data_IF_728181255329
#
_entry.id   IF_728181255329
#
_cell.length_a   1.000
_cell.length_b   1.000
_cell.length_c   1.000
_cell.angle_alpha   90.00
_cell.angle_beta   90.00
_cell.angle_gamma   90.00
#
_symmetry.space_group_name_H-M   'P 1'
#
loop_
_entity.id
_entity.type
_entity.pdbx_description
1 polymer ?
#
# COMPACT_ATOMS: atom_id res chain seq x y z
N UNK A 1 45.18 21.38 -17.39
CA UNK A 1 43.79 22.30 -16.21
C UNK A 1 42.65 21.85 -16.96
N UNK A 2 42.37 20.63 -16.22
CA UNK A 2 40.91 19.91 -16.53
C UNK A 2 40.28 19.75 -15.53
N UNK A 3 38.69 20.51 -15.07
CA UNK A 3 38.14 20.38 -14.10
C UNK A 3 37.51 19.25 -14.51
N UNK A 4 36.74 18.23 -13.68
CA UNK A 4 35.99 17.46 -12.99
C UNK A 4 34.48 17.92 -13.60
N UNK A 5 33.34 17.33 -13.83
CA UNK A 5 31.87 17.24 -13.78
C UNK A 5 31.46 15.91 -13.66
N UNK A 6 31.09 15.78 -11.94
CA UNK A 6 30.39 14.28 -12.36
C UNK A 6 28.60 14.23 -13.06
N UNK A 7 28.19 13.37 -13.22
CA UNK A 7 26.88 12.88 -13.37
C UNK A 7 26.17 12.19 -12.40
N UNK A 8 25.29 13.14 -11.51
CA UNK A 8 24.98 12.07 -10.65
C UNK A 8 23.15 12.55 -11.71
N UNK A 9 22.90 11.29 -12.27
CA UNK A 9 20.76 11.29 -12.53
C UNK A 9 20.51 11.37 -12.05
N UNK A 10 19.85 11.62 -10.61
CA UNK A 10 18.96 11.36 -10.03
C UNK A 10 17.79 12.15 -10.54
N UNK A 11 16.76 11.30 -11.63
CA UNK A 11 16.11 11.42 -12.32
C UNK A 11 14.16 11.43 -11.34
N UNK A 12 14.19 12.70 -10.65
CA UNK A 12 12.83 12.61 -10.07
C UNK A 12 11.80 13.20 -10.93
N UNK A 13 10.41 12.32 -11.65
CA UNK A 13 9.91 13.01 -12.40
C UNK A 13 9.15 13.91 -12.08
N UNK A 14 8.62 15.07 -12.63
CA UNK A 14 7.91 16.23 -12.26
C UNK A 14 6.21 15.83 -12.12
N UNK A 15 5.50 17.05 -11.12
CA UNK A 15 4.45 16.63 -11.36
C UNK A 15 4.04 17.92 -12.17
N UNK A 16 2.74 17.81 -13.15
CA UNK A 16 2.27 18.54 -13.62
C UNK A 16 0.98 18.99 -13.60
N UNK A 17 0.11 19.76 -13.02
CA UNK A 17 -1.18 20.48 -13.23
C UNK A 17 -1.57 21.38 -13.74
N UNK A 18 -2.46 21.09 -14.72
CA UNK A 18 -3.28 22.53 -15.05
C UNK A 18 -3.65 22.65 -16.77
N UNK A 19 -5.18 22.22 -16.66
CA UNK A 19 -6.21 22.45 -15.64
C UNK A 19 -7.19 22.92 -16.89
N UNK A 20 -8.58 22.97 -16.69
CA UNK A 20 -9.78 23.07 -17.00
C UNK A 20 -10.88 23.21 -15.83
N UNK A 21 -11.46 24.17 -15.49
CA UNK A 21 -13.00 24.48 -14.58
C UNK A 21 -13.72 24.24 -15.18
N UNK A 22 -14.68 23.08 -14.76
CA UNK A 22 -16.19 22.39 -14.51
C UNK A 22 -16.59 22.86 -12.98
N UNK A 23 -17.70 24.13 -12.79
CA UNK A 23 -18.76 23.83 -11.58
C UNK A 23 -19.65 22.57 -11.47
N UNK A 24 -19.51 21.70 -10.56
CA UNK A 24 -20.80 20.96 -10.08
C UNK A 24 -20.02 20.95 -8.35
N UNK A 25 -21.52 21.58 -7.72
CA UNK A 25 -21.95 20.72 -6.48
C UNK A 25 -20.97 20.65 -5.63
N UNK A 26 -21.05 21.89 -4.16
CA UNK A 26 -20.64 21.01 -2.73
C UNK A 26 -21.96 20.41 -2.37
N UNK A 27 -20.95 19.04 -1.91
CA UNK A 27 -22.26 17.82 -1.35
C UNK A 27 -21.40 17.97 0.21
N UNK A 28 -21.91 17.71 1.03
CA UNK A 28 -21.48 17.36 2.67
C UNK A 28 -20.09 17.05 2.76
N UNK A 29 -19.74 16.78 3.96
CA UNK A 29 -18.20 16.35 4.22
C UNK A 29 -18.83 15.08 4.72
N UNK A 30 -18.05 14.48 3.51
CA UNK A 30 -18.24 12.85 3.60
C UNK A 30 -17.92 12.08 4.35
N UNK A 31 -19.03 11.29 5.14
CA UNK A 31 -18.46 9.96 5.83
C UNK A 31 -17.38 9.43 5.28
N UNK A 32 -16.16 9.31 5.95
CA UNK A 32 -15.12 8.56 5.55
C UNK A 32 -14.95 7.32 4.27
N UNK A 33 -14.88 7.29 3.42
CA UNK A 33 -15.33 5.81 1.91
C UNK A 33 -14.15 4.56 2.49
N UNK A 34 -13.66 4.32 3.68
CA UNK A 34 -13.32 3.39 4.63
C UNK A 34 -14.03 2.29 5.12
N UNK A 35 -15.82 2.92 5.28
CA UNK A 35 -16.51 2.20 5.94
C UNK A 35 -17.21 1.20 4.47
N UNK A 36 -16.92 1.92 3.00
CA UNK A 36 -17.65 1.00 2.24
C UNK A 36 -17.18 -0.01 1.93
N UNK A 37 -18.03 -1.30 1.51
CA UNK A 37 -17.36 -2.55 0.98
C UNK A 37 -16.52 -2.34 0.22
N UNK A 38 -15.23 -3.47 0.43
CA UNK A 38 -14.33 -3.18 -0.66
C UNK A 38 -14.61 -3.41 -2.28
N UNK A 39 -14.09 -2.63 -3.57
CA UNK A 39 -14.95 -2.99 -4.87
C UNK A 39 -14.34 -4.00 -5.08
N UNK A 40 -14.60 -4.86 -6.28
CA UNK A 40 -13.98 -5.70 -6.90
C UNK A 40 -12.84 -5.62 -7.12
N UNK A 41 -12.37 -4.66 -7.81
CA UNK A 41 -11.22 -3.85 -8.46
C UNK A 41 -9.98 -4.46 -7.13
N UNK A 42 -10.59 -3.94 -5.56
CA UNK A 42 -9.17 -3.81 -4.52
C UNK A 42 -9.15 -5.43 -4.42
N UNK A 43 -10.40 -6.23 -4.08
CA UNK A 43 -10.25 -8.02 -4.25
C UNK A 43 -9.47 -8.36 -4.94
N UNK A 44 -9.35 -7.93 -6.16
CA UNK A 44 -8.83 -8.67 -7.35
C UNK A 44 -6.76 -8.40 -7.09
N UNK A 45 -6.65 -7.01 -6.82
CA UNK A 45 -5.55 -6.61 -6.02
C UNK A 45 -4.61 -7.04 -5.05
N UNK A 46 -5.65 -7.34 -3.97
CA UNK A 46 -5.30 -8.12 -3.07
C UNK A 46 -5.23 -9.86 -3.31
N UNK A 47 -5.59 -10.44 -4.47
CA UNK A 47 -5.33 -11.64 -4.61
C UNK A 47 -3.88 -11.32 -5.48
N UNK A 48 -3.37 -10.63 -6.62
CA UNK A 48 -2.57 -10.41 -7.17
C UNK A 48 -1.45 -10.21 -6.26
N UNK A 49 -1.82 -9.25 -5.41
CA UNK A 49 -0.61 -8.68 -4.12
C UNK A 49 -0.18 -10.20 -3.48
N UNK A 50 -1.09 -10.64 -3.25
CA UNK A 50 -0.80 -12.19 -2.43
C UNK A 50 0.14 -13.46 -3.25
N UNK A 51 -0.74 -13.39 -4.43
CA UNK A 51 0.69 -14.57 -5.23
C UNK A 51 2.03 -14.24 -6.09
N UNK A 52 1.96 -12.33 -5.76
CA UNK A 52 3.27 -12.08 -6.12
C UNK A 52 3.29 -11.50 -7.46
N UNK A 53 2.27 -11.21 -8.02
CA UNK A 53 1.93 -10.26 -9.01
C UNK A 53 2.08 -8.93 -8.66
N UNK A 54 2.89 -8.33 -8.05
CA UNK A 54 2.72 -7.11 -7.17
C UNK A 54 2.86 -6.45 -8.72
N UNK A 55 3.31 -6.01 -9.71
CA UNK A 55 3.13 -5.50 -10.64
C UNK A 55 1.93 -5.06 -11.35
N UNK A 56 0.99 -5.97 -11.38
CA UNK A 56 -0.13 -5.72 -11.89
C UNK A 56 -1.16 -5.43 -10.75
N UNK A 57 -0.95 -6.01 -9.51
CA UNK A 57 -1.75 -5.49 -7.91
C UNK A 57 -1.41 -3.94 -8.36
N UNK A 58 -0.19 -3.64 -8.86
CA UNK A 58 0.11 -1.62 -8.98
C UNK A 58 -1.05 -1.44 -10.29
N UNK A 59 -0.98 -1.82 -11.09
CA UNK A 59 -1.77 -1.42 -12.55
C UNK A 59 -2.99 -1.18 -11.74
N UNK A 60 -3.76 -2.28 -11.37
CA UNK A 60 -5.04 -2.28 -10.31
C UNK A 60 -5.28 -1.13 -9.27
N UNK A 61 -4.54 -1.43 -8.75
CA UNK A 61 -4.84 -0.05 -7.83
C UNK A 61 -4.20 1.49 -8.12
N UNK A 62 -3.53 1.39 -9.17
CA UNK A 62 -3.56 2.78 -9.39
C UNK A 62 -5.08 3.99 -10.80
N UNK A 63 -5.77 2.33 -11.07
CA UNK A 63 -7.16 3.05 -11.57
C UNK A 63 -7.92 2.97 -10.54
N UNK A 64 -8.01 2.66 -9.39
CA UNK A 64 -8.55 3.05 -8.10
C UNK A 64 -8.28 4.26 -7.04
N UNK A 65 -6.81 4.24 -7.70
CA UNK A 65 -6.28 5.67 -6.76
C UNK A 65 -6.40 6.87 -7.67
N UNK A 66 -6.89 6.85 -8.79
CA UNK A 66 -7.09 7.83 -9.89
C UNK A 66 -8.30 8.71 -9.26
N UNK A 67 -8.61 9.60 -8.92
CA UNK A 67 -9.78 10.39 -8.44
C UNK A 67 -9.99 10.40 -7.38
N UNK A 68 -9.73 9.12 -6.58
CA UNK A 68 -10.11 8.78 -5.53
C UNK A 68 -9.37 10.04 -4.11
N UNK A 69 -10.33 10.57 -3.16
CA UNK A 69 -9.90 11.65 -2.15
C UNK A 69 -9.85 10.68 -0.81
N UNK A 70 -8.75 11.57 0.37
CA UNK A 70 -8.93 11.29 1.70
C UNK A 70 -8.15 10.06 2.04
N UNK A 71 -8.80 9.20 2.98
CA UNK A 71 -8.39 7.96 3.59
C UNK A 71 -8.30 7.08 2.37
N UNK A 72 -9.53 6.09 2.20
CA UNK A 72 -9.08 5.41 0.99
C UNK A 72 -8.40 5.99 -0.50
N UNK A 73 -7.99 7.23 -0.60
CA UNK A 73 -6.50 7.52 -1.70
C UNK A 73 -5.49 7.08 -0.75
N UNK A 74 -5.31 6.92 0.38
CA UNK A 74 -4.42 6.95 1.19
C UNK A 74 -3.90 5.55 1.21
N UNK A 75 -5.15 4.55 1.45
CA UNK A 75 -5.37 3.24 1.25
C UNK A 75 -5.04 2.57 0.19
N UNK A 76 -5.33 2.95 -1.07
CA UNK A 76 -4.87 2.64 -2.55
C UNK A 76 -3.38 2.92 -2.65
N UNK A 77 -2.71 4.01 -2.25
CA UNK A 77 -1.67 4.65 -2.35
C UNK A 77 -0.54 3.74 -1.64
N UNK A 78 -1.21 3.34 -0.29
CA UNK A 78 -0.16 3.14 0.33
C UNK A 78 0.16 1.36 -0.02
N UNK A 79 -1.13 0.50 -0.27
CA UNK A 79 -0.54 -0.94 -1.06
C UNK A 79 -0.20 -0.79 -1.99
N UNK A 80 -0.17 0.12 -3.13
CA UNK A 80 0.33 -0.01 -4.24
C UNK A 80 1.61 0.32 -4.06
N UNK A 81 2.35 1.21 -3.00
CA UNK A 81 3.72 1.55 -2.94
C UNK A 81 4.21 0.57 -2.80
N UNK A 82 3.77 -0.19 -1.72
CA UNK A 82 4.52 -2.17 -0.88
C UNK A 82 4.76 -2.56 -1.81
N UNK A 83 3.32 -2.86 -3.15
CA UNK A 83 3.18 -3.43 -4.08
C UNK A 83 4.80 -3.73 -4.93
N UNK A 84 4.94 -1.69 -5.26
CA UNK A 84 6.46 -1.81 -5.94
C UNK A 84 7.02 -2.13 -5.51
N UNK A 85 7.69 -1.50 -4.16
CA UNK A 85 8.73 -1.93 -2.99
C UNK A 85 9.00 -3.33 -3.22
N UNK A 86 8.05 -4.43 -3.38
CA UNK A 86 8.55 -6.03 -3.85
C UNK A 86 8.78 -5.79 -4.97
N UNK A 87 8.15 -5.41 -5.51
CA UNK A 87 8.74 -5.77 -7.34
C UNK A 87 10.24 -5.32 -7.37
N UNK A 88 10.73 -4.02 -6.57
CA UNK A 88 11.95 -3.29 -6.55
C UNK A 88 12.73 -4.33 -6.00
N UNK A 89 12.85 -5.07 -4.61
CA UNK A 89 13.05 -5.83 -4.03
C UNK A 89 13.70 -7.54 -5.18
N UNK A 90 12.52 -7.49 -5.40
CA UNK A 90 12.63 -8.75 -6.63
C UNK A 90 13.62 -8.55 -7.72
N UNK A 91 13.63 -7.18 -8.89
CA UNK A 91 14.64 -6.91 -9.21
C UNK A 91 16.26 -6.38 -8.76
N UNK A 92 16.02 -6.30 -7.92
CA UNK A 92 17.54 -5.81 -6.91
C UNK A 92 17.76 -4.70 -6.91
N UNK A 93 16.98 -3.92 -6.70
CA UNK A 93 16.81 -2.84 -6.43
C UNK A 93 16.25 -2.46 -4.69
N UNK A 94 17.74 -2.62 -4.05
CA UNK A 94 17.56 -2.10 -2.75
C UNK A 94 16.71 -0.73 -2.58
N UNK A 95 17.17 0.50 -2.58
CA UNK A 95 17.09 1.68 -2.59
C UNK A 95 15.43 1.72 -2.60
N UNK A 96 14.98 1.59 -3.84
CA UNK A 96 13.78 1.49 -3.94
C UNK A 96 12.82 0.97 -3.17
N UNK A 97 12.99 -0.12 -3.07
CA UNK A 97 12.12 -1.29 -2.14
C UNK A 97 12.11 -0.49 -0.51
N UNK A 98 13.16 -0.77 -0.36
CA UNK A 98 13.12 0.33 1.48
C UNK A 98 12.54 1.65 1.22
N UNK A 99 13.01 2.89 0.05
CA UNK A 99 12.13 3.99 0.23
C UNK A 99 10.82 4.23 -0.13
N UNK A 100 10.31 3.00 -0.72
CA UNK A 100 8.72 2.71 -1.06
C UNK A 100 7.88 2.01 0.06
N UNK A 101 8.68 0.88 0.43
CA UNK A 101 8.16 0.86 2.03
C UNK A 101 7.81 1.36 2.84
N UNK A 102 8.62 2.63 3.51
CA UNK A 102 8.29 3.99 4.25
C UNK A 102 7.37 4.64 4.00
N UNK A 103 7.43 5.01 3.00
CA UNK A 103 6.49 6.00 1.88
C UNK A 103 5.14 5.02 2.26
N UNK A 104 4.47 3.71 1.59
CA UNK A 104 3.26 3.41 1.59
C UNK A 104 3.10 3.10 2.61
N UNK A 105 4.12 2.30 4.14
CA UNK A 105 3.42 2.43 5.19
C UNK A 105 3.03 3.94 6.01
N UNK A 106 4.07 4.91 5.47
CA UNK A 106 3.22 6.60 5.95
C UNK A 106 1.89 6.49 5.26
N UNK A 107 1.87 6.32 4.17
CA UNK A 107 0.36 6.26 3.68
C UNK A 107 -0.83 5.65 4.15
N UNK A 108 -0.67 4.50 4.77
CA UNK A 108 -1.42 3.33 5.41
C UNK A 108 -1.81 3.67 6.64
N UNK A 109 -0.58 4.68 7.41
CA UNK A 109 -0.97 5.56 8.90
C UNK A 109 -1.79 6.19 9.07
N UNK A 110 -2.30 6.94 8.14
CA UNK A 110 -3.01 8.07 8.02
C UNK A 110 -4.61 8.07 7.61
N UNK A 111 -4.64 6.12 7.64
CA UNK A 111 -5.99 5.65 7.35
C UNK A 111 -6.58 5.06 8.89
N UNK A 112 -8.08 4.64 8.77
CA UNK A 112 -8.08 3.56 10.09
C UNK A 112 -7.34 2.64 10.13
N UNK A 113 -7.31 1.82 11.20
CA UNK A 113 -7.02 0.26 11.58
C UNK A 113 -7.88 -0.75 10.21
N UNK A 114 -8.40 -0.62 10.25
CA UNK A 114 -9.40 -1.12 9.20
C UNK A 114 -10.26 -0.26 8.10
N UNK A 115 -10.09 -0.55 6.81
CA UNK A 115 -10.40 0.15 5.85
C UNK A 115 -10.96 -0.44 4.82
N UNK A 116 -12.00 -0.26 4.20
CA UNK A 116 -12.73 -0.90 3.47
C UNK A 116 -12.81 -2.75 3.59
N UNK A 117 -12.45 -3.38 4.65
CA UNK A 117 -12.77 -4.26 5.71
C UNK A 117 -10.79 -4.74 5.27
N UNK A 118 -10.34 -4.59 4.61
CA UNK A 118 -8.35 -4.54 4.53
C UNK A 118 -8.28 -4.29 6.02
N UNK A 119 -7.60 -5.61 6.72
CA UNK A 119 -6.83 -5.05 7.96
C UNK A 119 -5.33 -4.26 7.97
N UNK A 120 -5.72 -2.99 7.85
CA UNK A 120 -4.27 -2.22 7.21
C UNK A 120 -3.47 -1.80 8.23
N UNK A 121 -3.67 -2.02 9.52
CA UNK A 121 -2.96 -2.15 11.18
C UNK A 121 -1.86 -3.38 11.15
N UNK A 122 -2.66 -4.51 10.80
CA UNK A 122 -1.88 -6.11 10.23
C UNK A 122 -0.56 -5.46 9.57
N UNK A 123 -1.21 -5.22 8.23
CA UNK A 123 -0.36 -5.07 6.53
C UNK A 123 1.19 -3.71 6.97
N UNK A 124 0.67 -2.78 7.54
CA UNK A 124 1.64 -2.21 8.10
C UNK A 124 2.43 -2.70 9.21
N UNK A 125 2.20 -3.79 10.11
CA UNK A 125 2.91 -4.31 10.69
C UNK A 125 4.00 -5.38 10.21
N UNK A 126 3.55 -5.88 9.38
CA UNK A 126 4.17 -7.08 8.39
C UNK A 126 5.00 -6.28 7.28
N UNK A 127 4.70 -4.89 6.85
CA UNK A 127 5.49 -4.19 5.97
C UNK A 127 6.33 -3.11 6.42
N UNK A 128 6.67 -2.52 7.52
CA UNK A 128 7.63 -2.44 8.73
C UNK A 128 8.68 -3.74 9.32
N UNK A 129 8.12 -5.11 9.18
CA UNK A 129 9.31 -5.62 10.05
C UNK A 129 9.77 -6.13 8.30
N UNK A 130 9.42 -6.64 7.89
CA UNK A 130 10.19 -6.80 5.62
C UNK A 130 10.89 -5.92 5.53
N UNK A 131 10.67 -4.74 5.94
CA UNK A 131 11.60 -2.98 5.87
C UNK A 131 12.85 -3.09 6.50
N UNK A 132 12.53 -3.23 7.82
CA UNK A 132 13.63 -3.71 8.68
C UNK A 132 14.80 -4.56 8.68
N UNK A 133 14.06 -5.79 8.05
CA UNK A 133 14.46 -7.51 7.80
C UNK A 133 15.44 -6.95 7.02
N UNK A 134 15.38 -5.95 5.31
CA UNK A 134 15.76 -5.67 4.33
C UNK A 134 17.08 -4.80 4.88
N UNK A 135 16.76 -3.35 5.73
CA UNK A 135 18.34 -3.03 6.18
C UNK A 135 19.16 -3.39 6.56
N UNK A 136 18.70 -4.30 7.81
CA UNK A 136 19.55 -5.24 8.79
C UNK A 136 20.71 -6.41 7.64
N UNK A 137 19.85 -6.60 6.33
CA UNK A 137 20.63 -7.62 5.80
C UNK A 137 21.30 -6.58 4.92
N UNK A 138 21.13 -5.57 4.55
CA UNK A 138 21.69 -4.56 3.30
C UNK A 138 21.39 -4.98 2.04
N UNK A 139 21.89 -3.68 1.22
CA UNK A 139 21.60 -3.78 -0.54
C UNK A 139 22.37 -5.25 -0.83
N UNK A 140 24.13 -5.58 -0.19
CA UNK A 140 24.41 -6.82 -0.80
C UNK A 140 23.80 -8.28 -0.97
N UNK A 141 22.69 -8.58 0.30
CA UNK A 141 21.97 -9.75 0.93
C UNK A 141 20.92 -10.04 1.18
N UNK A 142 20.17 -8.59 0.64
CA UNK A 142 18.86 -8.52 -0.11
C UNK A 142 18.32 -9.85 -0.66
N UNK A 143 18.73 -10.93 -1.51
CA UNK A 143 18.40 -11.94 -1.23
C UNK A 143 18.15 -13.13 -0.92
N UNK A 144 18.95 -12.54 0.17
CA UNK A 144 18.90 -13.91 1.84
C UNK A 144 17.32 -13.24 2.61
N UNK A 145 16.73 -12.40 2.29
CA UNK A 145 14.98 -12.03 2.73
C UNK A 145 14.67 -13.59 2.93
N UNK A 146 14.14 -13.90 4.23
CA UNK A 146 12.64 -14.85 4.46
C UNK A 146 11.92 -14.30 3.78
N UNK A 147 11.72 -15.52 2.54
CA UNK A 147 10.02 -15.24 2.36
C UNK A 147 8.46 -15.19 3.20
N UNK A 148 8.60 -15.45 4.00
CA UNK A 148 7.73 -15.63 5.31
C UNK A 148 7.99 -14.49 5.72
N UNK A 149 8.62 -13.18 5.05
CA UNK A 149 8.33 -12.08 5.85
C UNK A 149 7.57 -11.11 4.71
N UNK A 150 7.42 -11.57 3.75
CA UNK A 150 6.51 -10.81 2.59
C UNK A 150 5.59 -10.41 3.32
N UNK A 151 4.94 -9.75 3.11
CA UNK A 151 3.48 -8.92 3.60
C UNK A 151 2.40 -9.82 3.15
N UNK A 152 1.20 -10.13 3.71
CA UNK A 152 -0.11 -10.61 2.95
C UNK A 152 -1.50 -9.62 3.02
N UNK A 153 -2.17 -9.47 2.27
CA UNK A 153 -3.31 -8.51 2.20
C UNK A 153 -3.93 -9.60 2.96
N UNK A 154 -4.98 -8.91 3.62
CA UNK A 154 -6.16 -10.00 4.54
C UNK A 154 -7.51 -8.94 4.71
N UNK A 155 -8.53 -9.33 4.39
CA UNK A 155 -9.66 -8.91 5.06
C UNK A 155 -9.94 -9.34 6.71
N UNK A 156 -10.38 -8.13 7.45
CA UNK A 156 -10.46 -8.34 8.89
C UNK A 156 -11.91 -8.76 8.72
N UNK A 157 -11.66 -9.73 9.75
CA UNK A 157 -13.26 -9.99 10.43
C UNK A 157 -14.50 -9.14 9.79
N UNK A 158 -15.29 -9.91 9.69
CA UNK A 158 -16.64 -8.94 9.26
C UNK A 158 -17.65 -9.16 11.02
N UNK A 159 -17.57 -7.61 11.13
CA UNK A 159 -18.21 -7.55 12.92
C UNK A 159 -19.52 -8.19 13.55
N UNK A 160 -20.07 -9.35 12.74
CA UNK A 160 -21.08 -9.85 12.92
C UNK A 160 -20.88 -11.35 12.93
N UNK A 161 -20.24 -12.06 13.74
CA UNK A 161 -20.34 -13.37 14.47
C UNK A 161 -19.96 -13.05 16.06
N UNK A 162 -20.42 -12.54 17.04
CA UNK A 162 -20.48 -12.84 18.13
C UNK A 162 -21.97 -14.03 18.29
N UNK A 163 -21.01 -15.39 18.38
CA UNK A 163 -22.25 -16.42 18.74
C UNK A 163 -22.88 -15.97 19.90
N UNK A 164 -24.19 -15.75 19.96
CA UNK A 164 -24.91 -15.98 21.14
C UNK A 164 -25.52 -17.11 21.49
N UNK A 165 -24.15 -17.99 21.82
CA UNK A 165 -24.46 -19.48 22.31
C UNK A 165 -24.37 -19.26 24.02
N UNK A 166 -25.09 -18.82 24.46
CA UNK A 166 -24.99 -18.83 26.20
C UNK A 166 -26.07 -20.10 26.13
N UNK A 167 -25.40 -20.80 26.53
CA UNK A 167 -26.12 -22.45 27.35
C UNK A 167 -26.64 -21.93 28.46
N UNK A 168 -28.34 -22.04 28.36
CA UNK A 168 -29.43 -22.04 29.10
C UNK A 168 -29.07 -23.12 30.10
N UNK A 169 -28.83 -22.77 30.76
CA UNK A 169 -28.27 -23.82 32.10
C UNK A 169 -29.19 -23.43 33.13
N UNK A 170 -30.65 -24.77 32.45
CA UNK A 170 -31.58 -25.18 33.32
C UNK A 170 -31.19 -26.43 34.24
#
# INVERSE_FOLDING_TARGET
MGRYYTLEGSGCLPDLHAGVAGLMQKAGKSMGSCDQSPPGALLRAMGEFNRGDWFECHETLEELWVGEEGETRDLYQGILQVAVALHHWRNGNFGGAVSLLKGGTGYLRRTQPVCQRIAVAEFILAADRLRDALELLGPDRMNELDPALIPGLRLAPSSGAADDSAPDMN
#
